data_IF_642066700277
#
_entry.id   IF_642066700277
#
_cell.length_a   1.000
_cell.length_b   1.000
_cell.length_c   1.000
_cell.angle_alpha   90.00
_cell.angle_beta   90.00
_cell.angle_gamma   90.00
#
_symmetry.space_group_name_H-M   'P 1'
#
loop_
_entity.id
_entity.type
_entity.pdbx_description
1 polymer ?
#
# COMPACT_ATOMS: atom_id res chain seq x y z
N UNK A 1 50.38 -25.68 -64.26
CA UNK A 1 50.34 -24.31 -64.74
C UNK A 1 48.61 -24.25 -64.80
N UNK A 2 48.21 -22.71 -64.26
CA UNK A 2 48.57 -21.29 -63.85
C UNK A 2 47.77 -20.81 -63.28
N UNK A 3 48.14 -20.26 -62.58
CA UNK A 3 47.48 -18.22 -62.31
C UNK A 3 46.89 -17.91 -61.72
N UNK A 4 47.28 -17.42 -60.21
CA UNK A 4 46.65 -16.44 -59.72
C UNK A 4 46.31 -15.06 -60.57
N UNK A 5 45.79 -13.71 -60.30
CA UNK A 5 45.07 -13.18 -58.99
C UNK A 5 43.73 -12.84 -59.09
N UNK A 6 43.61 -12.23 -57.62
CA UNK A 6 42.92 -10.91 -57.13
C UNK A 6 41.79 -9.94 -57.95
N UNK A 7 40.96 -9.45 -57.43
CA UNK A 7 40.78 -7.95 -57.24
C UNK A 7 39.45 -8.00 -56.50
N UNK A 8 39.43 -6.90 -55.75
CA UNK A 8 38.18 -6.16 -54.56
C UNK A 8 37.37 -5.53 -55.43
N UNK A 9 36.07 -5.24 -54.92
CA UNK A 9 35.02 -4.20 -54.76
C UNK A 9 33.60 -4.67 -54.00
N UNK A 10 33.65 -3.63 -52.71
CA UNK A 10 32.99 -2.58 -52.63
C UNK A 10 31.63 -2.49 -52.54
N UNK A 11 31.13 -2.79 -51.51
CA UNK A 11 29.56 -2.96 -51.08
C UNK A 11 28.86 -3.18 -49.57
N UNK A 12 29.15 -1.79 -49.39
CA UNK A 12 28.49 -1.61 -48.34
C UNK A 12 26.94 -1.63 -48.44
N UNK A 13 26.09 -2.39 -47.16
CA UNK A 13 24.92 -2.26 -46.93
C UNK A 13 24.11 -3.12 -46.74
N UNK A 14 23.81 -4.30 -45.96
CA UNK A 14 22.93 -4.80 -45.74
C UNK A 14 22.61 -4.63 -44.41
N UNK A 15 21.68 -3.73 -44.95
CA UNK A 15 20.34 -3.37 -43.88
C UNK A 15 19.28 -4.22 -43.09
N UNK A 16 20.03 -5.18 -41.62
CA UNK A 16 19.29 -5.87 -41.35
C UNK A 16 17.69 -5.63 -40.56
N UNK A 17 16.45 -6.85 -41.19
CA UNK A 17 15.46 -6.31 -41.00
C UNK A 17 14.73 -5.68 -40.02
N UNK A 18 14.50 -4.68 -39.77
CA UNK A 18 13.34 -4.69 -38.44
C UNK A 18 12.29 -4.96 -38.03
N UNK A 19 12.24 -6.12 -37.66
CA UNK A 19 11.98 -7.30 -36.85
C UNK A 19 11.63 -6.63 -35.59
N UNK A 20 10.83 -5.25 -35.35
CA UNK A 20 10.68 -4.61 -33.96
C UNK A 20 9.53 -5.47 -33.37
N UNK A 21 9.24 -6.36 -32.16
CA UNK A 21 8.85 -6.51 -31.21
C UNK A 21 7.48 -6.39 -31.28
N UNK A 22 6.41 -6.62 -32.14
CA UNK A 22 5.18 -6.22 -31.92
C UNK A 22 4.02 -7.07 -31.09
N UNK A 23 5.14 -7.96 -30.46
CA UNK A 23 4.24 -9.58 -29.89
C UNK A 23 4.79 -9.53 -28.31
N UNK A 24 5.50 -8.66 -27.65
CA UNK A 24 5.57 -8.86 -26.51
C UNK A 24 4.97 -7.59 -25.52
N UNK A 25 3.84 -6.56 -25.92
CA UNK A 25 3.45 -6.05 -24.70
C UNK A 25 2.04 -5.74 -24.63
N UNK A 26 1.55 -6.75 -24.96
CA UNK A 26 -0.04 -6.79 -24.97
C UNK A 26 -0.01 -7.73 -23.56
N UNK A 27 0.62 -7.04 -22.20
CA UNK A 27 0.29 -7.03 -21.13
C UNK A 27 -1.20 -6.58 -20.53
N UNK A 28 -2.12 -7.89 -20.74
CA UNK A 28 -3.52 -7.50 -19.97
C UNK A 28 -3.52 -6.26 -19.21
N UNK A 29 -3.56 -4.82 -19.62
CA UNK A 29 -4.03 -3.93 -18.94
C UNK A 29 -5.44 -4.29 -18.52
N UNK A 30 -5.89 -4.83 -17.50
CA UNK A 30 -7.51 -4.92 -16.95
C UNK A 30 -8.28 -3.75 -17.22
N UNK A 31 -9.29 -3.12 -18.14
CA UNK A 31 -9.97 -2.21 -18.25
C UNK A 31 -10.10 -1.83 -16.83
N UNK A 32 -9.87 -0.22 -17.10
CA UNK A 32 -11.09 0.26 -15.93
C UNK A 32 -11.97 0.04 -15.65
N UNK A 33 -12.97 -0.72 -16.68
CA UNK A 33 -14.20 -1.06 -16.37
C UNK A 33 -14.00 -2.89 -16.10
N UNK A 34 -13.63 -3.34 -15.16
CA UNK A 34 -13.54 -4.55 -14.23
C UNK A 34 -14.12 -4.68 -13.09
N UNK A 35 -14.62 -5.55 -12.95
CA UNK A 35 -15.85 -5.80 -11.71
C UNK A 35 -15.42 -5.32 -10.41
N UNK A 36 -14.25 -5.42 -10.15
CA UNK A 36 -13.44 -4.92 -9.11
C UNK A 36 -13.64 -3.31 -8.99
N UNK A 37 -13.21 -2.83 -9.65
CA UNK A 37 -13.33 -1.38 -10.07
C UNK A 37 -14.67 -0.82 -10.08
N UNK A 38 -15.87 -1.59 -10.60
CA UNK A 38 -17.23 -0.90 -10.47
C UNK A 38 -17.29 -0.93 -9.02
N UNK A 39 -17.03 -2.78 -8.26
CA UNK A 39 -17.36 -2.59 -6.40
C UNK A 39 -16.62 -1.68 -5.97
N UNK A 40 -15.29 -1.02 -6.30
CA UNK A 40 -15.03 0.12 -5.37
C UNK A 40 -15.72 1.34 -5.56
N UNK A 41 -15.67 1.55 -6.94
CA UNK A 41 -16.78 2.86 -7.22
C UNK A 41 -18.19 3.00 -6.63
N UNK A 42 -18.79 1.65 -6.62
CA UNK A 42 -20.11 1.47 -6.08
C UNK A 42 -20.03 2.11 -4.26
N UNK A 43 -18.61 1.26 -3.85
CA UNK A 43 -18.61 1.44 -2.48
C UNK A 43 -18.58 2.77 -1.81
N UNK A 44 -17.56 3.50 -2.84
CA UNK A 44 -17.50 4.68 -2.49
C UNK A 44 -18.64 5.79 -2.94
N UNK A 45 -20.12 5.61 -3.66
CA UNK A 45 -20.82 6.27 -3.53
C UNK A 45 -21.74 5.62 -2.70
N UNK A 46 -21.69 4.42 -2.13
CA UNK A 46 -22.43 3.96 -0.68
C UNK A 46 -21.82 4.71 0.51
N UNK A 47 -20.73 5.56 0.77
CA UNK A 47 -20.29 6.37 1.80
C UNK A 47 -21.39 7.08 2.33
N UNK A 48 -21.66 7.94 1.46
CA UNK A 48 -22.40 9.64 1.72
C UNK A 48 -24.02 9.08 1.90
N UNK A 49 -24.06 8.16 0.99
CA UNK A 49 -25.24 7.33 0.84
C UNK A 49 -25.65 6.89 2.46
N UNK A 50 -24.93 6.22 3.63
CA UNK A 50 -24.36 5.28 4.69
C UNK A 50 -24.75 6.65 5.66
N UNK A 51 -23.82 8.21 5.28
CA UNK A 51 -24.16 9.16 6.05
C UNK A 51 -25.18 9.13 6.18
N UNK A 52 -25.94 9.80 5.17
CA UNK A 52 -27.16 10.66 5.19
C UNK A 52 -28.23 9.40 5.81
N UNK A 53 -28.39 8.33 5.62
CA UNK A 53 -29.14 7.47 6.29
C UNK A 53 -29.02 6.91 7.47
N UNK A 54 -28.13 7.17 8.02
CA UNK A 54 -27.37 6.90 9.75
C UNK A 54 -27.89 8.49 10.28
N UNK A 55 -27.52 10.06 9.48
CA UNK A 55 -27.91 10.92 10.12
C UNK A 55 -29.53 11.30 9.82
N UNK A 56 -29.79 10.67 9.33
CA UNK A 56 -31.45 11.03 8.97
C UNK A 56 -32.40 11.21 10.45
N UNK A 57 -33.38 12.06 10.22
CA UNK A 57 -34.03 12.35 11.22
C UNK A 57 -33.59 12.39 12.56
N UNK A 58 -32.59 12.98 12.79
CA UNK A 58 -31.30 13.06 13.92
C UNK A 58 -30.86 11.38 14.68
N UNK A 59 -30.96 10.64 13.46
CA UNK A 59 -30.06 9.65 13.68
C UNK A 59 -30.48 8.75 14.77
N UNK A 60 -31.72 8.62 15.01
CA UNK A 60 -32.09 7.68 16.39
C UNK A 60 -33.51 6.68 15.90
N UNK A 61 -34.27 6.98 14.68
CA UNK A 61 -34.97 6.00 14.12
C UNK A 61 -34.72 4.61 13.53
N UNK A 62 -35.25 3.69 14.33
CA UNK A 62 -34.64 2.58 14.40
C UNK A 62 -34.75 2.06 12.94
N UNK A 63 -35.83 2.81 12.12
CA UNK A 63 -35.91 2.02 10.45
C UNK A 63 -34.65 2.41 9.91
N UNK A 64 -34.37 3.86 9.89
CA UNK A 64 -33.68 4.25 9.31
C UNK A 64 -31.85 3.80 9.71
N UNK A 65 -31.67 3.15 11.17
CA UNK A 65 -30.84 3.24 11.62
C UNK A 65 -30.32 1.63 10.96
N UNK A 66 -31.58 0.92 10.41
CA UNK A 66 -31.58 -0.45 9.75
C UNK A 66 -31.10 -0.69 8.79
N UNK A 67 -31.37 0.40 7.92
CA UNK A 67 -30.95 1.17 6.10
C UNK A 67 -29.52 0.91 6.37
N UNK A 68 -29.11 2.21 6.89
CA UNK A 68 -27.94 2.41 7.29
C UNK A 68 -26.92 0.98 7.86
N UNK A 69 -27.15 0.43 8.48
CA UNK A 69 -26.91 -0.71 9.16
C UNK A 69 -26.34 -1.66 7.62
N UNK A 70 -28.07 -1.65 6.81
CA UNK A 70 -27.82 -3.18 5.79
C UNK A 70 -26.65 -2.24 4.80
N UNK A 71 -26.38 -0.49 4.55
CA UNK A 71 -25.93 -0.10 4.06
C UNK A 71 -24.03 -0.30 3.98
N UNK A 72 -24.19 -0.11 5.37
CA UNK A 72 -22.66 -0.22 5.63
C UNK A 72 -22.84 -1.87 5.37
N UNK A 73 -23.15 -3.04 6.00
CA UNK A 73 -22.91 -4.65 6.14
C UNK A 73 -22.83 -4.69 4.30
N UNK A 74 -23.27 -4.32 3.94
CA UNK A 74 -22.99 -4.78 1.82
C UNK A 74 -21.65 -3.89 1.95
N UNK A 75 -21.54 -2.84 2.13
CA UNK A 75 -20.07 -2.10 1.86
C UNK A 75 -19.28 -2.98 2.60
N UNK A 76 -19.26 -3.55 3.56
CA UNK A 76 -17.87 -4.29 4.22
C UNK A 76 -17.52 -5.73 3.73
N UNK A 77 -18.70 -5.93 3.19
CA UNK A 77 -19.15 -7.50 2.87
C UNK A 77 -18.04 -7.58 1.44
N UNK A 78 -18.95 -6.30 0.85
CA UNK A 78 -18.28 -6.31 -0.79
C UNK A 78 -16.79 -6.16 -0.98
N UNK A 79 -15.95 -5.53 0.02
CA UNK A 79 -15.08 -5.35 0.36
C UNK A 79 -14.19 -6.55 0.63
N UNK A 80 -14.77 -7.46 1.05
CA UNK A 80 -14.07 -8.52 1.09
C UNK A 80 -14.11 -9.48 -0.07
N UNK A 81 -15.11 -9.41 -1.02
CA UNK A 81 -14.72 -9.87 -1.92
C UNK A 81 -14.58 -9.18 -3.00
N UNK A 82 -14.74 -8.05 -3.37
CA UNK A 82 -13.61 -7.73 -4.77
C UNK A 82 -12.31 -7.87 -4.49
N UNK A 83 -11.39 -7.77 -3.01
CA UNK A 83 -10.02 -8.04 -2.60
C UNK A 83 -9.78 -9.56 -3.52
N UNK A 84 -10.86 -10.08 -2.87
CA UNK A 84 -10.49 -11.97 -3.55
C UNK A 84 -11.04 -11.92 -4.88
N UNK A 85 -11.71 -11.52 -5.80
CA UNK A 85 -11.94 -11.53 -6.83
C UNK A 85 -10.54 -10.81 -8.18
N UNK A 86 -10.08 -9.63 -7.50
CA UNK A 86 -9.37 -9.31 -7.99
C UNK A 86 -7.74 -9.86 -7.73
N UNK A 87 -7.83 -10.42 -7.22
CA UNK A 87 -6.10 -11.01 -6.81
C UNK A 87 -6.58 -12.61 -7.26
N UNK A 88 -8.10 -13.19 -7.59
CA UNK A 88 -7.69 -14.27 -8.32
C UNK A 88 -8.01 -14.45 -9.71
N UNK A 89 -8.65 -13.10 -10.52
CA UNK A 89 -8.74 -12.92 -11.67
C UNK A 89 -7.40 -12.16 -12.12
N UNK A 90 -6.35 -11.60 -11.49
CA UNK A 90 -6.05 -10.40 -11.97
C UNK A 90 -6.09 -9.21 -12.69
N UNK A 91 -7.21 -9.11 -12.16
CA UNK A 91 -7.52 -7.72 -12.71
C UNK A 91 -7.27 -6.15 -12.14
N UNK A 92 -6.10 -6.47 -11.27
CA UNK A 92 -5.29 -5.25 -10.46
C UNK A 92 -5.20 -4.04 -11.64
N UNK A 93 -5.67 -3.14 -11.22
CA UNK A 93 -5.78 -1.56 -12.14
C UNK A 93 -4.97 -0.98 -11.27
N UNK A 94 -4.19 0.40 -12.13
CA UNK A 94 -3.41 1.38 -11.20
C UNK A 94 -4.42 2.49 -10.08
N UNK A 95 -5.94 2.48 -10.77
CA UNK A 95 -6.75 3.03 -10.08
C UNK A 95 -6.99 2.58 -9.32
N UNK A 96 -7.46 1.06 -8.73
CA UNK A 96 -7.79 0.42 -8.17
C UNK A 96 -6.93 0.18 -7.17
N UNK A 97 -5.56 0.05 -7.15
CA UNK A 97 -4.50 0.57 -6.33
C UNK A 97 -4.14 1.39 -5.63
N UNK A 98 -4.75 2.44 -6.02
CA UNK A 98 -5.34 3.94 -5.00
C UNK A 98 -6.50 4.31 -4.94
N UNK A 99 -7.61 3.81 -5.50
CA UNK A 99 -8.99 3.73 -4.99
C UNK A 99 -9.20 2.69 -3.64
N UNK A 100 -8.64 1.62 -3.13
CA UNK A 100 -8.91 0.60 -2.76
C UNK A 100 -8.65 0.98 -1.17
N UNK A 101 -7.54 1.39 -0.72
CA UNK A 101 -6.94 2.06 0.32
C UNK A 101 -8.01 2.75 1.04
N UNK A 102 -8.72 3.87 -0.08
CA UNK A 102 -9.22 5.59 0.33
C UNK A 102 -11.05 4.50 0.43
N UNK A 103 -11.12 3.67 -0.42
CA UNK A 103 -12.55 3.64 -0.37
C UNK A 103 -12.85 2.01 1.07
N UNK A 104 -11.84 1.33 1.27
CA UNK A 104 -11.85 0.31 2.13
C UNK A 104 -12.07 1.36 3.91
N UNK A 105 -11.61 2.55 4.07
CA UNK A 105 -11.31 3.45 5.03
C UNK A 105 -12.14 4.36 5.13
N UNK A 106 -13.29 4.87 4.20
CA UNK A 106 -14.61 5.50 3.70
C UNK A 106 -15.31 5.18 4.41
N UNK A 107 -15.80 4.32 4.24
CA UNK A 107 -17.39 3.89 5.39
C UNK A 107 -17.22 3.40 6.23
N UNK A 108 -15.87 2.95 7.35
CA UNK A 108 -15.36 2.67 8.53
C UNK A 108 -15.48 4.02 9.35
N UNK A 109 -14.56 5.04 8.83
CA UNK A 109 -14.19 6.45 9.31
C UNK A 109 -15.51 6.85 9.26
N UNK A 110 -16.46 7.18 8.05
CA UNK A 110 -17.54 8.45 7.95
C UNK A 110 -18.25 7.56 9.17
N UNK A 111 -18.79 6.00 9.59
CA UNK A 111 -19.21 5.64 10.50
C UNK A 111 -18.90 5.59 12.15
N UNK A 112 -17.65 5.89 12.13
CA UNK A 112 -17.29 6.18 13.71
C UNK A 112 -17.38 7.63 13.74
N UNK A 113 -17.19 8.63 12.77
CA UNK A 113 -17.31 9.83 12.50
C UNK A 113 -18.67 10.02 12.93
N UNK A 114 -20.00 9.72 12.05
CA UNK A 114 -21.69 9.65 12.18
C UNK A 114 -21.74 9.48 13.73
N UNK A 115 -21.28 8.33 14.38
CA UNK A 115 -21.66 7.97 15.60
C UNK A 115 -20.62 8.53 16.81
N UNK A 116 -19.81 9.38 16.48
CA UNK A 116 -19.09 9.95 17.46
C UNK A 116 -20.14 11.42 17.72
N UNK A 117 -20.46 11.99 16.28
CA UNK A 117 -21.37 13.33 16.45
C UNK A 117 -22.75 12.95 16.57
N UNK A 118 -23.38 11.76 16.69
CA UNK A 118 -24.65 11.25 16.80
C UNK A 118 -24.40 11.32 19.14
N UNK A 119 -23.37 11.03 19.68
CA UNK A 119 -22.64 11.43 21.11
C UNK A 119 -23.03 9.51 21.23
N UNK A 120 -23.40 8.59 20.66
CA UNK A 120 -23.50 7.06 20.67
C UNK A 120 -21.73 6.97 21.27
N UNK A 121 -20.90 7.28 20.33
CA UNK A 121 -19.61 6.85 20.43
C UNK A 121 -18.22 7.98 21.12
N UNK A 122 -17.97 7.81 22.09
CA UNK A 122 -16.55 9.30 22.41
C UNK A 122 -15.69 9.25 21.77
N UNK A 123 -15.30 10.46 21.67
CA UNK A 123 -14.65 11.24 20.24
C UNK A 123 -13.49 10.64 20.38
N UNK A 124 -12.63 10.39 21.59
CA UNK A 124 -11.13 9.82 21.38
C UNK A 124 -11.62 8.42 21.06
N UNK A 125 -11.96 7.60 21.13
CA UNK A 125 -12.23 6.36 20.70
C UNK A 125 -12.46 6.37 19.15
N UNK A 126 -12.96 7.22 18.65
CA UNK A 126 -12.96 7.10 17.48
C UNK A 126 -11.74 8.20 16.55
N UNK A 127 -11.11 8.79 17.72
CA UNK A 127 -9.66 9.71 17.04
C UNK A 127 -8.67 8.74 17.10
N UNK A 128 -8.44 7.48 18.46
CA UNK A 128 -7.42 6.13 18.28
C UNK A 128 -7.62 5.45 16.78
N UNK A 129 -8.75 5.19 17.02
CA UNK A 129 -8.84 4.17 15.96
C UNK A 129 -8.55 4.92 14.33
N UNK A 130 -9.26 6.22 14.08
CA UNK A 130 -9.30 6.71 13.21
C UNK A 130 -7.17 6.85 12.61
N UNK A 131 -6.76 7.55 13.72
CA UNK A 131 -5.44 7.92 13.51
C UNK A 131 -4.33 6.39 13.56
N UNK A 132 -4.63 5.39 13.75
CA UNK A 132 -4.24 4.23 13.78
C UNK A 132 -4.50 3.78 12.30
N UNK A 133 -6.07 3.68 12.10
CA UNK A 133 -6.04 3.21 10.43
C UNK A 133 -5.50 4.28 9.38
N UNK A 134 -5.41 5.27 9.66
CA UNK A 134 -4.77 6.18 8.58
C UNK A 134 -2.97 5.86 8.69
N UNK A 135 -2.54 6.03 10.00
CA UNK A 135 -0.96 5.79 10.16
C UNK A 135 -0.64 4.50 9.39
N UNK A 136 -1.10 3.46 9.55
CA UNK A 136 -0.86 2.67 9.10
C UNK A 136 -0.51 2.32 7.14
N UNK A 137 -1.91 2.79 6.74
CA UNK A 137 -2.31 3.10 5.59
C UNK A 137 -0.42 4.47 5.32
N UNK A 138 -0.82 4.77 5.55
CA UNK A 138 0.11 5.67 5.35
C UNK A 138 2.08 5.22 5.24
N UNK A 139 1.95 4.35 6.49
CA UNK A 139 3.80 4.25 6.97
C UNK A 139 3.91 2.73 5.38
N UNK A 140 2.56 1.86 5.32
CA UNK A 140 2.71 0.71 4.26
C UNK A 140 3.06 1.62 2.64
N UNK A 141 2.05 2.48 2.64
CA UNK A 141 2.39 3.71 1.45
C UNK A 141 3.81 3.42 1.34
N UNK A 142 4.78 4.42 2.55
CA UNK A 142 5.85 4.75 2.70
C UNK A 142 7.16 3.69 3.08
N UNK A 143 6.66 2.49 3.11
CA UNK A 143 7.33 1.67 3.04
C UNK A 143 7.84 0.15 2.04
N UNK A 144 6.56 -0.16 0.83
CA UNK A 144 6.63 -0.11 0.23
C UNK A 144 7.84 0.26 -0.89
N UNK A 145 8.95 1.47 -0.78
CA UNK A 145 9.90 1.83 -1.34
C UNK A 145 10.68 1.30 -0.84
N UNK A 146 11.30 1.04 0.33
CA UNK A 146 12.08 0.22 1.39
C UNK A 146 12.06 -1.60 1.23
N UNK A 147 11.04 -2.18 0.96
CA UNK A 147 10.84 -3.10 1.89
C UNK A 147 9.36 -3.90 1.73
N UNK A 148 8.93 -5.23 1.92
CA UNK A 148 7.98 -5.93 2.00
C UNK A 148 7.78 -5.85 3.48
N UNK A 149 6.56 -5.08 4.35
CA UNK A 149 6.29 -5.70 5.79
C UNK A 149 5.72 -7.06 5.51
N UNK A 150 5.19 -8.09 6.07
CA UNK A 150 4.91 -9.31 6.14
C UNK A 150 3.55 -8.79 6.99
N UNK A 151 1.99 -9.05 5.93
CA UNK A 151 1.46 -9.15 7.15
C UNK A 151 0.97 -9.43 7.88
N UNK A 152 0.50 -9.37 9.45
CA UNK A 152 0.42 -9.50 10.62
C UNK A 152 -1.22 -10.33 10.85
N UNK A 153 -1.06 -11.80 11.04
CA UNK A 153 -2.57 -12.21 11.88
C UNK A 153 -3.22 -11.46 11.93
N UNK A 154 -3.12 -10.23 12.55
CA UNK A 154 -3.54 -10.04 14.04
C UNK A 154 -4.70 -8.95 12.99
N UNK A 155 -4.47 -8.35 11.66
CA UNK A 155 -4.93 -7.38 10.51
C UNK A 155 -6.76 -8.01 10.11
N UNK A 156 -6.73 -9.65 10.53
CA UNK A 156 -8.05 -10.01 10.45
C UNK A 156 -9.25 -10.19 11.29
N UNK A 157 -8.40 -10.53 12.97
CA UNK A 157 -9.34 -10.20 13.66
C UNK A 157 -9.63 -9.32 14.15
N UNK A 158 -8.94 -7.75 14.08
CA UNK A 158 -9.05 -6.82 14.04
C UNK A 158 -10.13 -6.36 13.34
N UNK A 159 -10.16 -6.43 11.89
CA UNK A 159 -11.07 -5.71 11.03
C UNK A 159 -12.69 -6.47 11.24
N UNK A 160 -12.75 -8.00 11.65
CA UNK A 160 -13.95 -8.44 12.07
C UNK A 160 -14.43 -7.73 13.54
N UNK A 161 -13.59 -7.85 14.68
CA UNK A 161 -14.11 -7.33 15.38
C UNK A 161 -14.40 -5.78 15.55
N UNK A 162 -13.66 -4.85 14.87
CA UNK A 162 -14.23 -3.86 14.34
C UNK A 162 -15.45 -3.19 13.66
N UNK A 163 -15.28 -4.45 12.76
CA UNK A 163 -16.89 -4.18 11.48
C UNK A 163 -18.19 -4.55 12.68
N UNK A 164 -17.96 -5.16 13.31
CA UNK A 164 -18.56 -6.11 14.32
C UNK A 164 -18.95 -4.69 15.06
N UNK A 165 -18.25 -4.63 16.24
CA UNK A 165 -18.63 -2.96 17.12
C UNK A 165 -19.13 -2.18 16.47
N UNK A 166 -18.64 -1.38 15.01
CA UNK A 166 -19.09 -0.56 14.57
C UNK A 166 -20.67 -1.12 13.80
N UNK A 167 -20.81 -2.09 13.25
CA UNK A 167 -21.85 -2.15 13.33
C UNK A 167 -23.36 -2.48 14.52
N UNK A 168 -22.68 -3.07 15.00
CA UNK A 168 -23.56 -2.91 16.52
C UNK A 168 -23.97 -1.64 17.00
N UNK A 169 -23.26 -0.52 16.54
CA UNK A 169 -23.39 0.70 16.93
C UNK A 169 -24.17 1.81 16.15
N UNK A 170 -24.16 1.18 14.64
CA UNK A 170 -25.14 1.81 14.00
C UNK A 170 -26.47 1.35 14.05
N UNK A 171 -26.88 -0.13 14.12
CA UNK A 171 -28.36 -0.51 14.65
C UNK A 171 -29.01 -0.28 16.08
N UNK A 172 -29.84 0.02 16.19
CA UNK A 172 -31.02 0.50 17.23
C UNK A 172 -31.33 -0.72 17.92
N UNK A 173 -29.87 -1.13 18.75
CA UNK A 173 -29.73 -2.24 19.53
C UNK A 173 -30.36 -1.45 21.30
N UNK A 174 -31.23 -2.60 21.38
CA UNK A 174 -31.75 -2.50 23.06
C UNK A 174 -31.31 -3.89 23.88
N UNK A 175 -31.64 -3.65 25.56
CA UNK A 175 -31.55 -4.73 26.23
C UNK A 175 -30.06 -5.45 26.52
N UNK A 176 -29.51 -6.37 26.40
CA UNK A 176 -28.47 -7.08 26.57
C UNK A 176 -27.10 -6.79 25.41
N UNK A 177 -27.67 -6.92 23.98
CA UNK A 177 -27.31 -6.55 23.23
C UNK A 177 -26.47 -4.57 22.95
N UNK A 178 -26.86 -4.28 23.73
CA UNK A 178 -26.66 -2.71 23.85
C UNK A 178 -25.35 -2.36 24.99
N UNK A 179 -25.70 -3.43 26.06
CA UNK A 179 -24.37 -3.78 27.00
C UNK A 179 -23.02 -4.44 26.00
N UNK A 180 -23.21 -5.51 25.13
CA UNK A 180 -22.47 -6.09 24.54
C UNK A 180 -21.48 -5.05 23.62
N UNK A 181 -22.27 -4.26 22.52
CA UNK A 181 -21.71 -3.07 21.57
C UNK A 181 -20.30 -2.83 22.20
N UNK A 182 -20.52 -2.24 23.73
CA UNK A 182 -19.60 -1.71 24.44
C UNK A 182 -18.21 -2.62 24.47
N UNK A 183 -18.56 -3.25 25.26
CA UNK A 183 -17.44 -4.79 25.17
C UNK A 183 -16.79 -5.19 23.86
N UNK A 184 -17.87 -5.25 22.97
CA UNK A 184 -16.91 -5.48 21.46
C UNK A 184 -16.39 -4.32 21.22
N UNK A 185 -16.58 -3.36 20.56
CA UNK A 185 -15.63 -2.25 20.94
C UNK A 185 -14.85 -1.64 21.64
N UNK A 186 -14.69 -2.13 23.06
CA UNK A 186 -13.45 -2.01 24.07
C UNK A 186 -12.43 -3.19 23.44
N UNK A 187 -12.86 -4.27 23.04
CA UNK A 187 -12.13 -5.18 22.17
C UNK A 187 -11.56 -5.00 20.94
N UNK A 188 -12.20 -4.27 20.12
CA UNK A 188 -11.61 -3.25 19.16
C UNK A 188 -10.64 -2.31 19.25
N UNK A 189 -10.85 -1.55 19.91
CA UNK A 189 -9.86 -0.38 20.35
C UNK A 189 -8.62 -1.23 21.03
N UNK A 190 -8.68 -1.93 21.77
CA UNK A 190 -7.76 -2.74 22.41
C UNK A 190 -7.06 -3.72 21.47
N UNK A 191 -7.27 -4.11 20.37
CA UNK A 191 -6.63 -4.78 19.35
C UNK A 191 -6.14 -3.35 18.43
N UNK A 192 -6.86 -2.39 17.87
CA UNK A 192 -6.27 -1.78 17.45
C UNK A 192 -5.23 -1.35 17.76
N UNK A 193 -4.96 -0.90 19.55
CA UNK A 193 -3.83 -0.06 19.87
C UNK A 193 -2.63 -1.34 20.40
N UNK A 194 -2.78 -2.37 20.28
CA UNK A 194 -1.57 -3.56 20.32
C UNK A 194 -1.00 -3.83 18.81
N UNK A 195 -2.47 -4.08 18.12
CA UNK A 195 -1.24 -4.24 16.49
C UNK A 195 -0.95 -3.08 16.20
N UNK A 196 -1.49 -1.40 16.19
CA UNK A 196 -0.65 -0.26 15.83
C UNK A 196 0.49 -0.53 16.48
N UNK A 197 0.82 -0.96 17.82
CA UNK A 197 2.28 -0.79 18.22
C UNK A 197 3.21 -2.14 17.56
N UNK A 198 2.68 -3.29 17.74
CA UNK A 198 3.50 -4.30 16.71
C UNK A 198 3.49 -3.48 15.39
N UNK A 199 2.82 -2.73 14.69
CA UNK A 199 3.27 -2.21 13.23
C UNK A 199 4.37 -1.17 13.68
N UNK A 200 4.34 -0.41 14.38
CA UNK A 200 5.52 0.77 14.92
C UNK A 200 6.93 0.26 15.20
N UNK A 201 6.76 -1.08 15.62
CA UNK A 201 7.80 -1.74 16.19
C UNK A 201 8.52 -2.12 15.03
N UNK A 202 7.98 -2.67 14.03
CA UNK A 202 8.21 -3.33 13.14
C UNK A 202 9.16 -2.13 11.98
N UNK A 203 8.21 -0.89 11.82
CA UNK A 203 8.40 0.12 11.22
C UNK A 203 10.22 0.46 11.43
N UNK A 204 10.15 1.00 13.17
CA UNK A 204 11.16 0.97 13.77
C UNK A 204 12.48 -0.37 13.58
N UNK A 205 12.17 -1.11 13.49
CA UNK A 205 13.19 -2.10 13.36
C UNK A 205 13.53 -2.31 11.70
N UNK A 206 12.94 -1.89 11.00
CA UNK A 206 13.20 -1.98 9.35
C UNK A 206 14.23 -0.63 9.00
N UNK A 207 13.71 0.69 9.83
CA UNK A 207 14.78 1.92 9.85
C UNK A 207 16.12 1.59 9.98
N UNK A 208 15.94 0.80 11.38
CA UNK A 208 17.53 0.72 11.64
C UNK A 208 18.31 -0.38 10.95
N UNK A 209 17.83 -1.23 10.19
CA UNK A 209 18.40 -2.18 9.27
C UNK A 209 18.80 -1.31 8.05
N UNK A 210 18.06 -0.57 7.35
CA UNK A 210 18.50 0.72 6.59
C UNK A 210 19.51 1.27 6.65
N UNK A 211 19.74 1.99 7.57
CA UNK A 211 20.45 2.66 7.94
C UNK A 211 21.99 2.20 8.52
N UNK A 212 22.00 0.80 8.45
CA UNK A 212 22.53 -0.23 8.69
C UNK A 212 23.66 -0.35 7.46
N UNK A 213 22.87 -0.73 6.42
CA UNK A 213 22.66 -1.18 5.19
C UNK A 213 23.47 -0.02 4.43
N UNK A 214 22.64 1.29 4.52
CA UNK A 214 23.65 2.28 3.78
C UNK A 214 24.93 2.80 4.51
N UNK A 215 25.10 2.71 5.74
CA UNK A 215 26.41 2.37 6.48
C UNK A 215 27.94 1.74 6.13
N UNK A 216 27.40 0.42 5.96
CA UNK A 216 28.01 -0.61 5.25
C UNK A 216 27.83 -0.58 3.53
N UNK A 217 27.50 0.28 3.09
CA UNK A 217 27.84 0.57 1.71
C UNK A 217 28.60 1.58 1.40
N UNK A 218 28.18 2.35 2.04
CA UNK A 218 29.26 3.72 2.24
C UNK A 218 30.75 3.05 2.66
N UNK A 219 30.75 2.25 3.65
CA UNK A 219 32.21 1.80 3.95
C UNK A 219 32.97 0.35 2.67
N UNK A 220 32.47 0.58 2.35
CA UNK A 220 32.55 -0.42 1.20
C UNK A 220 33.22 0.50 0.06
N UNK A 221 32.34 1.25 -0.36
CA UNK A 221 33.03 2.34 -1.20
C UNK A 221 33.88 3.04 -0.93
N UNK A 222 34.02 3.25 0.29
CA UNK A 222 35.27 4.03 0.66
C UNK A 222 36.76 3.25 0.68
N UNK A 223 36.33 1.72 0.99
CA UNK A 223 37.40 1.18 0.72
C UNK A 223 37.76 1.09 -0.09
N UNK A 224 36.63 0.87 -1.61
CA UNK A 224 37.22 0.98 -3.17
C UNK A 224 38.02 1.60 -3.37
N UNK A 225 37.52 2.95 -2.97
CA UNK A 225 38.46 4.39 -3.29
C UNK A 225 39.57 4.72 -2.65
N UNK A 226 39.89 3.80 -1.68
CA UNK A 226 41.52 3.76 -0.91
C UNK A 226 42.27 3.06 -1.48
N UNK A 227 41.91 1.86 -2.21
CA UNK A 227 42.40 0.56 -2.85
C UNK A 227 42.81 1.63 -4.48
N UNK A 228 42.30 2.10 -5.13
CA UNK A 228 42.30 2.96 -6.28
C UNK A 228 43.19 3.70 -6.43
N UNK A 229 43.12 4.35 -4.93
CA UNK A 229 43.75 5.88 -5.00
C UNK A 229 45.21 5.93 -4.54
N UNK A 230 45.61 4.62 -4.76
CA UNK A 230 47.62 4.53 -4.72
C UNK A 230 48.34 5.47 -5.94
N UNK A 231 48.97 5.97 -5.70
CA UNK A 231 49.56 6.88 -6.59
C UNK A 231 50.94 6.52 -7.06
N UNK A 232 51.00 5.84 -8.42
CA UNK A 232 52.41 5.81 -8.84
C UNK A 232 53.47 6.76 -8.97
N UNK A 233 53.27 7.06 -7.99
CA UNK A 233 54.67 8.26 -7.46
C UNK A 233 55.54 7.58 -7.19
N UNK A 234 56.43 6.60 -7.67
CA UNK A 234 57.99 6.13 -7.06
C UNK A 234 58.53 6.16 -8.78
N UNK A 235 58.30 6.19 -9.56
CA UNK A 235 59.18 6.22 -10.60
C UNK A 235 59.07 7.00 -11.89
N UNK A 236 60.15 7.91 -11.63
CA UNK A 236 60.14 9.23 -12.61
C UNK A 236 61.35 10.04 -11.71
N UNK A 237 62.21 10.24 -11.48
CA UNK A 237 63.30 10.90 -10.71
C UNK A 237 64.66 10.77 -10.42
N UNK A 238 65.40 9.94 -11.06
CA UNK A 238 66.85 9.57 -11.06
C UNK A 238 67.40 9.80 -12.71
N UNK A 239 67.67 10.93 -13.42
CA UNK A 239 68.27 10.27 -14.49
C UNK A 239 68.19 11.32 -15.56
N UNK A 240 68.89 12.76 -15.11
CA UNK A 240 69.43 13.65 -16.34
C UNK A 240 70.09 15.01 -15.83
N UNK A 241 71.06 14.28 -15.04
CA UNK A 241 71.78 15.56 -14.98
C UNK A 241 73.49 15.26 -15.15
N UNK A 242 74.48 15.30 -15.70
CA UNK A 242 74.84 16.41 -16.83
C UNK A 242 75.65 15.89 -17.53
N UNK A 243 75.52 16.08 -18.80
CA UNK A 243 76.32 16.51 -20.07
C UNK A 243 76.01 18.02 -20.31
N UNK A 244 77.22 19.01 -20.09
CA UNK A 244 77.72 20.13 -20.93
C UNK A 244 79.19 20.84 -19.95
N UNK A 245 79.88 20.73 -19.85
CA UNK A 245 81.36 21.69 -20.17
C UNK A 245 81.84 21.32 -18.73
#
# INVERSE_FOLDING_TARGET
MTGVPASASGGSGATPVRGGKLGAAAVNQASLWNIANLLTMARLVLVPGFVVLLLHDGGYDPAWRSFAWAAFAIAMITDLFDGHLARTYNLVTDFGKIADPIADKAIMGAALICLSYLGDLPWWVTGVILFRELGITLMRFWVIRHGVIPASRGGKMKTLAQGTAVGMYVLALTGPLATLRFWVMAVAVVLTVVTGLDYVRQAVVLRRQGLAAERAAAEVSRAASAESGTPAETAGARGTAEAER
#
